data_IF_833436059950
#
_entry.id   IF_833436059950
#
_cell.length_a   1.000
_cell.length_b   1.000
_cell.length_c   1.000
_cell.angle_alpha   90.00
_cell.angle_beta   90.00
_cell.angle_gamma   90.00
#
_symmetry.space_group_name_H-M   'P 1'
#
loop_
_entity.id
_entity.type
_entity.pdbx_description
1 polymer ?
#
# COMPACT_ATOMS: atom_id res chain seq x y z
N UNK A 1 19.24 12.36 -25.20
CA UNK A 1 19.62 12.74 -23.71
C UNK A 1 20.68 11.53 -23.27
N UNK A 2 21.42 12.56 -23.10
CA UNK A 2 23.01 11.96 -22.19
C UNK A 2 22.43 11.57 -21.10
N UNK A 3 23.24 10.87 -19.64
CA UNK A 3 22.62 10.23 -18.57
C UNK A 3 22.92 11.73 -17.86
N UNK A 4 23.69 12.88 -18.14
CA UNK A 4 23.95 13.84 -17.53
C UNK A 4 22.71 15.15 -16.97
N UNK A 5 22.17 14.58 -18.26
CA UNK A 5 20.77 15.53 -18.81
C UNK A 5 19.56 14.81 -17.83
N UNK A 6 19.74 13.40 -18.18
CA UNK A 6 18.62 12.54 -17.56
C UNK A 6 18.77 12.98 -15.71
N UNK A 7 19.91 12.69 -15.45
CA UNK A 7 19.83 12.76 -13.31
C UNK A 7 19.30 13.92 -14.09
N UNK A 8 20.05 15.08 -13.70
CA UNK A 8 19.42 16.77 -14.02
C UNK A 8 18.26 16.90 -14.24
N UNK A 9 17.67 16.41 -15.17
CA UNK A 9 16.03 16.02 -14.89
C UNK A 9 15.29 15.52 -13.59
N UNK A 10 16.16 14.53 -13.10
CA UNK A 10 15.43 13.48 -11.97
C UNK A 10 15.85 14.35 -11.17
N UNK A 11 16.88 14.93 -10.61
CA UNK A 11 17.24 15.93 -9.09
C UNK A 11 16.06 17.02 -9.41
N UNK A 12 15.68 17.91 -10.38
CA UNK A 12 15.14 18.95 -10.11
C UNK A 12 13.33 18.42 -10.12
N UNK A 13 13.26 17.24 -10.76
CA UNK A 13 11.55 16.43 -10.39
C UNK A 13 11.33 16.08 -9.02
N UNK A 14 12.59 15.82 -8.18
CA UNK A 14 13.07 15.34 -7.06
C UNK A 14 12.94 16.55 -6.11
N UNK A 15 13.37 17.48 -6.37
CA UNK A 15 13.30 18.62 -5.72
C UNK A 15 11.98 18.82 -5.62
N UNK A 16 11.21 19.23 -6.57
CA UNK A 16 10.08 20.20 -6.63
C UNK A 16 8.37 18.94 -5.65
N UNK A 17 9.09 17.55 -6.20
CA UNK A 17 8.36 16.40 -5.37
C UNK A 17 8.54 16.75 -3.52
N UNK A 18 9.68 16.73 -3.56
CA UNK A 18 9.70 17.27 -1.91
C UNK A 18 9.09 18.21 -1.45
N UNK A 19 9.29 19.48 -1.85
CA UNK A 19 8.25 20.34 -1.36
C UNK A 19 6.88 20.28 -1.61
N UNK A 20 6.30 20.27 -2.36
CA UNK A 20 5.04 19.80 -2.66
C UNK A 20 4.61 18.20 -1.42
N UNK A 21 5.14 17.28 -1.35
CA UNK A 21 4.50 16.40 -0.66
C UNK A 21 5.34 15.97 0.68
N UNK A 22 6.19 17.08 0.87
CA UNK A 22 6.35 16.47 2.77
C UNK A 22 4.99 17.24 3.39
N UNK A 23 4.63 17.98 3.34
CA UNK A 23 3.34 18.85 3.85
C UNK A 23 2.30 17.98 4.00
N UNK A 24 2.33 16.87 3.67
CA UNK A 24 1.07 15.60 3.04
C UNK A 24 1.36 14.88 4.10
N UNK A 25 2.13 14.20 4.33
CA UNK A 25 2.76 13.34 5.36
C UNK A 25 3.44 13.62 6.34
N UNK A 26 3.59 14.80 6.54
CA UNK A 26 4.82 14.96 7.34
C UNK A 26 4.57 14.39 8.95
N UNK A 27 2.92 13.82 9.77
CA UNK A 27 2.91 13.71 10.88
C UNK A 27 3.45 12.06 10.90
N UNK A 28 3.46 11.18 9.81
CA UNK A 28 3.84 10.40 9.28
C UNK A 28 5.30 10.14 9.10
N UNK A 29 6.13 10.99 8.64
CA UNK A 29 7.46 10.69 8.50
C UNK A 29 7.79 11.30 10.14
N UNK A 30 7.35 12.40 10.80
CA UNK A 30 8.30 12.46 12.06
C UNK A 30 8.10 12.03 13.27
N UNK A 31 6.83 11.70 13.02
CA UNK A 31 6.23 10.71 14.50
C UNK A 31 6.04 9.24 14.32
N UNK A 32 7.17 8.76 14.89
CA UNK A 32 7.16 7.24 15.40
C UNK A 32 6.06 6.44 15.76
N UNK A 33 5.75 5.73 15.26
CA UNK A 33 5.08 4.54 16.51
C UNK A 33 5.34 4.53 17.97
N UNK A 34 6.79 4.29 17.78
CA UNK A 34 7.65 3.99 19.09
C UNK A 34 7.59 2.25 19.15
N UNK A 35 8.11 1.34 17.63
CA UNK A 35 7.62 0.07 17.85
C UNK A 35 9.12 -0.66 16.56
N UNK A 36 9.77 -0.68 16.94
CA UNK A 36 10.78 -1.20 16.04
C UNK A 36 10.39 -2.61 14.93
N UNK A 37 9.23 -2.97 15.43
CA UNK A 37 8.98 -3.51 14.35
C UNK A 37 8.08 -3.21 12.95
N UNK A 38 7.56 -1.50 13.22
CA UNK A 38 7.02 -0.98 12.36
C UNK A 38 7.54 0.26 11.91
N UNK A 39 7.96 0.93 12.64
CA UNK A 39 8.98 2.50 12.39
C UNK A 39 9.64 2.22 11.11
N UNK A 40 10.52 1.34 10.74
CA UNK A 40 11.71 1.29 9.26
C UNK A 40 10.65 1.50 8.43
N UNK A 41 9.30 0.71 8.00
CA UNK A 41 8.48 0.51 7.45
C UNK A 41 7.61 1.86 7.10
N UNK A 42 7.35 2.46 8.03
CA UNK A 42 6.32 3.71 8.39
C UNK A 42 7.53 4.77 7.72
N UNK A 43 8.42 4.84 7.81
CA UNK A 43 9.82 5.82 7.19
C UNK A 43 9.97 5.47 6.13
N UNK A 44 10.09 4.49 5.43
CA UNK A 44 10.37 3.80 3.66
C UNK A 44 9.41 4.24 3.24
N UNK A 45 8.42 4.46 3.53
CA UNK A 45 6.53 4.58 2.92
C UNK A 45 6.78 5.99 2.89
N UNK A 46 6.85 6.54 3.64
CA UNK A 46 6.95 8.20 3.91
C UNK A 46 7.78 8.77 3.11
N UNK A 47 9.34 8.13 2.74
CA UNK A 47 9.90 8.79 1.67
C UNK A 47 10.02 8.11 0.33
N UNK A 48 9.34 7.25 0.42
CA UNK A 48 8.75 7.29 -0.98
C UNK A 48 6.98 8.24 -1.68
N UNK A 49 6.65 8.45 -0.50
CA UNK A 49 5.63 9.57 -0.99
C UNK A 49 6.04 10.57 -0.76
N UNK A 50 7.31 11.07 -0.28
CA UNK A 50 8.05 12.55 -0.73
C UNK A 50 8.56 12.58 -1.84
N UNK A 51 9.22 11.42 -2.49
CA UNK A 51 10.06 11.73 -3.60
C UNK A 51 8.95 11.17 -4.69
N UNK A 52 7.62 11.30 -4.45
CA UNK A 52 6.62 10.52 -5.13
C UNK A 52 6.91 9.41 -6.13
N UNK A 53 7.27 8.28 -5.26
CA UNK A 53 7.27 6.69 -5.53
C UNK A 53 6.21 6.03 -5.06
N UNK A 54 5.26 6.62 -5.93
CA UNK A 54 3.99 6.16 -5.25
C UNK A 54 2.99 4.61 -5.38
N UNK A 55 3.81 3.82 -6.64
CA UNK A 55 3.59 2.59 -6.43
C UNK A 55 4.24 1.93 -5.37
N UNK A 56 5.24 2.34 -5.04
CA UNK A 56 6.28 1.47 -3.79
C UNK A 56 6.09 1.98 -2.80
N UNK A 57 5.73 3.25 -2.28
CA UNK A 57 4.36 3.17 -1.13
C UNK A 57 3.47 2.46 -0.94
N UNK A 58 2.62 1.92 -1.89
CA UNK A 58 1.39 1.38 -1.91
C UNK A 58 2.08 0.13 -1.25
N UNK A 59 2.90 -0.56 -2.67
CA UNK A 59 3.68 -2.02 -2.03
C UNK A 59 3.84 -2.15 -0.49
N UNK A 60 4.49 -1.21 -0.30
CA UNK A 60 5.26 -1.06 1.56
C UNK A 60 4.03 -0.99 2.27
N UNK A 61 2.77 0.13 2.36
CA UNK A 61 1.88 -0.22 2.97
C UNK A 61 0.58 -1.49 3.05
N UNK A 62 1.23 -2.02 1.84
CA UNK A 62 0.12 -3.40 2.36
C UNK A 62 0.87 -4.52 2.76
N UNK A 63 2.92 -4.46 2.82
CA UNK A 63 3.43 -5.06 3.73
C UNK A 63 3.15 -4.78 5.13
N UNK A 64 3.36 -3.42 5.47
CA UNK A 64 2.90 -2.85 6.60
C UNK A 64 2.02 -3.26 7.26
N UNK A 65 0.60 -3.25 6.80
CA UNK A 65 -0.33 -3.72 7.07
C UNK A 65 -0.23 -5.06 7.36
N UNK A 66 -0.02 -5.97 6.36
CA UNK A 66 0.09 -6.98 7.01
C UNK A 66 0.76 -7.73 7.92
N UNK A 67 2.03 -6.97 7.95
CA UNK A 67 3.46 -7.32 9.37
C UNK A 67 2.28 -6.97 10.66
N UNK A 68 1.77 -5.58 10.97
CA UNK A 68 0.95 -5.20 11.55
C UNK A 68 0.11 -6.08 12.29
N UNK A 69 -0.71 -6.14 11.38
CA UNK A 69 -1.98 -7.44 11.67
C UNK A 69 -1.44 -8.36 12.71
N UNK A 70 -0.54 -9.40 11.90
CA UNK A 70 0.57 -10.82 12.37
C UNK A 70 0.53 -10.40 13.41
N UNK A 71 1.78 -9.36 13.92
CA UNK A 71 2.45 -9.17 14.78
C UNK A 71 1.38 -8.48 16.33
N UNK A 72 0.46 -7.64 16.07
CA UNK A 72 -0.31 -7.58 16.79
C UNK A 72 -1.24 -8.69 16.94
N UNK A 73 -1.10 -9.99 16.47
CA UNK A 73 -2.30 -11.01 16.86
C UNK A 73 -1.11 -11.84 17.47
N UNK A 74 -0.09 -11.94 17.23
CA UNK A 74 0.80 -12.92 18.01
C UNK A 74 0.91 -12.21 18.94
N UNK A 75 0.97 -10.74 19.64
CA UNK A 75 1.26 -10.19 20.67
C UNK A 75 0.32 -10.03 21.90
N UNK A 76 -1.14 -10.35 21.35
CA UNK A 76 -2.27 -10.19 22.05
C UNK A 76 -2.59 -12.01 22.15
N UNK A 77 -1.84 -13.32 21.62
CA UNK A 77 -2.31 -14.46 21.77
C UNK A 77 -1.39 -15.03 23.53
N UNK A 78 -1.47 -14.71 24.18
CA UNK A 78 -1.21 -15.31 25.42
C UNK A 78 -0.77 -16.68 25.82
N UNK A 79 -1.10 -17.54 24.76
CA UNK A 79 -1.46 -18.89 25.28
C UNK A 79 -0.36 -19.36 23.95
N UNK A 80 0.31 -18.64 22.82
CA UNK A 80 1.69 -18.93 22.29
C UNK A 80 2.68 -18.61 23.03
N UNK A 81 2.77 -17.45 23.72
CA UNK A 81 3.55 -16.88 24.98
C UNK A 81 4.38 -18.27 25.54
N UNK A 82 5.38 -18.50 24.69
CA UNK A 82 6.37 -19.17 25.78
C UNK A 82 7.37 -18.23 26.78
N UNK A 83 6.77 -18.84 27.92
CA UNK A 83 7.63 -18.11 29.48
C UNK A 83 9.04 -18.73 29.59
N UNK A 84 9.43 -19.19 28.90
CA UNK A 84 10.96 -19.26 29.01
C UNK A 84 12.19 -18.76 28.70
N UNK A 85 13.11 -18.51 29.40
CA UNK A 85 14.11 -17.67 29.22
C UNK A 85 14.79 -16.94 28.13
N UNK A 86 14.32 -17.95 27.27
CA UNK A 86 14.82 -17.54 25.88
C UNK A 86 13.90 -16.80 25.02
N UNK A 87 14.17 -15.50 25.00
CA UNK A 87 13.27 -14.26 24.42
C UNK A 87 13.21 -15.22 22.79
N UNK A 88 14.38 -15.40 21.88
CA UNK A 88 14.34 -15.53 20.71
C UNK A 88 13.04 -16.62 19.93
N UNK A 89 12.65 -17.80 21.54
CA UNK A 89 11.64 -18.43 21.16
C UNK A 89 10.29 -18.19 21.52
N UNK A 90 10.52 -16.96 22.50
CA UNK A 90 9.13 -16.31 22.49
C UNK A 90 7.93 -16.45 22.27
N UNK A 91 7.96 -16.08 20.92
CA UNK A 91 6.82 -16.11 20.01
C UNK A 91 6.68 -17.33 18.50
N UNK A 92 7.52 -18.01 19.01
CA UNK A 92 7.28 -19.25 17.61
C UNK A 92 6.29 -19.80 17.32
N UNK A 93 5.15 -20.14 18.07
CA UNK A 93 4.14 -20.45 18.41
C UNK A 93 3.05 -19.65 17.59
N UNK A 94 3.15 -18.41 18.17
CA UNK A 94 2.48 -17.23 17.81
C UNK A 94 2.56 -16.94 16.11
N UNK A 95 4.17 -17.33 15.86
CA UNK A 95 4.77 -17.30 14.63
C UNK A 95 4.28 -17.90 13.12
N UNK A 96 4.44 -19.44 13.67
CA UNK A 96 3.51 -20.36 13.11
C UNK A 96 1.87 -20.65 12.89
N UNK A 97 1.44 -20.00 14.35
CA UNK A 97 0.28 -19.85 13.53
C UNK A 97 -0.86 -18.82 12.93
N UNK A 98 0.19 -17.16 12.95
CA UNK A 98 -0.24 -16.42 12.03
C UNK A 98 0.31 -15.88 10.99
N UNK A 99 1.44 -16.44 10.38
CA UNK A 99 1.96 -15.92 9.51
C UNK A 99 1.96 -16.47 7.95
N UNK A 100 1.30 -17.47 8.27
CA UNK A 100 0.58 -18.09 6.69
C UNK A 100 -1.04 -17.68 6.36
N UNK A 101 -1.19 -16.62 7.28
CA UNK A 101 -2.71 -16.43 7.12
C UNK A 101 -3.14 -15.42 6.09
N UNK A 102 -4.00 -15.56 5.59
CA UNK A 102 -4.17 -14.28 4.62
C UNK A 102 -4.44 -13.28 4.91
N UNK A 103 -4.51 -11.96 4.37
CA UNK A 103 -5.38 -10.61 4.69
C UNK A 103 -6.66 -10.95 5.69
N UNK A 104 -7.43 -11.42 4.58
CA UNK A 104 -8.47 -11.31 5.54
C UNK A 104 -8.96 -11.79 6.98
N UNK A 105 -8.53 -12.80 7.03
CA UNK A 105 -8.14 -13.86 8.04
C UNK A 105 -7.46 -13.15 9.19
N UNK A 106 -6.29 -12.46 9.09
CA UNK A 106 -6.47 -11.71 10.11
C UNK A 106 -7.01 -10.09 10.19
N UNK A 107 -7.41 -9.76 9.33
CA UNK A 107 -8.33 -8.49 9.56
C UNK A 107 -9.59 -9.42 10.51
N UNK A 108 -10.16 -10.53 10.35
CA UNK A 108 -11.07 -10.85 10.64
C UNK A 108 -11.17 -11.48 12.41
N UNK A 109 -9.47 -11.78 12.49
CA UNK A 109 -8.96 -12.32 13.84
C UNK A 109 -8.57 -10.67 14.34
N UNK A 110 -8.10 -9.69 14.10
CA UNK A 110 -7.91 -8.49 14.65
C UNK A 110 -9.09 -8.24 15.17
N UNK A 111 -10.25 -7.96 14.28
CA UNK A 111 -11.22 -7.32 14.74
C UNK A 111 -12.02 -8.23 15.72
N UNK A 112 -12.36 -9.51 15.90
CA UNK A 112 -12.66 -9.95 16.63
C UNK A 112 -12.03 -9.71 18.33
N UNK A 113 -10.75 -9.93 18.70
CA UNK A 113 -10.08 -9.71 19.30
C UNK A 113 -9.96 -7.95 20.26
N UNK A 114 -11.07 -7.06 18.99
CA UNK A 114 -10.64 -5.89 19.38
C UNK A 114 -9.23 -4.94 19.21
N UNK A 115 -8.35 -5.61 18.38
CA UNK A 115 -7.41 -4.47 18.26
C UNK A 115 -7.89 -3.74 17.13
N UNK A 116 -8.36 -3.80 15.77
CA UNK A 116 -9.11 -2.93 15.50
C UNK A 116 -10.76 -2.52 15.96
N UNK A 117 -11.42 -1.46 15.18
CA UNK A 117 -12.37 -1.62 14.93
C UNK A 117 -13.45 -2.35 14.36
N UNK A 118 -14.69 -2.19 14.34
CA UNK A 118 -15.34 -3.35 13.14
C UNK A 118 -15.48 -2.04 11.74
N UNK A 119 -15.16 -0.73 11.99
CA UNK A 119 -15.35 0.61 10.57
C UNK A 119 -13.79 0.05 10.21
N UNK A 120 -12.78 -0.18 11.11
CA UNK A 120 -11.54 -0.05 10.49
C UNK A 120 -11.51 -1.37 9.52
N UNK A 121 -12.18 -2.48 10.32
CA UNK A 121 -12.23 -3.93 9.38
C UNK A 121 -13.12 -4.01 7.85
N UNK A 122 -13.65 -2.72 7.80
CA UNK A 122 -14.49 -2.34 6.66
C UNK A 122 -13.76 -1.96 5.50
N UNK A 123 -12.77 -0.95 6.19
CA UNK A 123 -11.68 0.20 5.23
C UNK A 123 -10.77 -0.85 5.01
N UNK A 124 -10.25 -1.41 6.09
CA UNK A 124 -8.78 -2.43 4.99
C UNK A 124 -9.82 -3.95 4.49
N UNK A 125 -10.82 -4.39 4.22
CA UNK A 125 -11.50 -5.44 3.48
C UNK A 125 -11.33 -4.30 2.09
N UNK A 126 -12.17 -3.41 2.02
CA UNK A 126 -12.42 -2.44 0.87
C UNK A 126 -10.86 -2.49 0.36
N UNK A 127 -9.74 -1.90 1.18
CA UNK A 127 -7.97 -1.33 0.53
C UNK A 127 -7.73 -2.68 0.27
N UNK A 128 -7.84 -3.70 0.49
CA UNK A 128 -7.48 -4.94 0.33
C UNK A 128 -7.69 -5.49 -1.47
N UNK A 129 -9.00 -4.72 -1.48
CA UNK A 129 -9.25 -5.19 -3.45
C UNK A 129 -9.04 -4.16 -4.25
N UNK A 130 -8.88 -2.55 -3.36
CA UNK A 130 -8.36 -1.39 -4.15
C UNK A 130 -6.82 -1.36 -4.70
N UNK A 131 -6.59 -1.81 -3.24
CA UNK A 131 -4.51 -1.62 -3.73
C UNK A 131 -3.84 -2.78 -3.70
N UNK A 132 -4.24 -3.79 -2.76
CA UNK A 132 -3.35 -5.31 -2.52
C UNK A 132 -3.58 -6.00 -3.68
N UNK A 133 -4.98 -6.46 -4.13
CA UNK A 133 -4.85 -6.99 -5.51
C UNK A 133 -4.62 -6.11 -7.12
N UNK A 134 -4.89 -4.87 -6.73
CA UNK A 134 -4.58 -4.09 -7.76
C UNK A 134 -3.15 -4.00 -8.55
N UNK A 135 -2.45 -3.72 -7.21
CA UNK A 135 -0.84 -3.60 -7.33
C UNK A 135 0.16 -4.49 -7.08
N UNK A 136 -0.25 -5.64 -6.02
CA UNK A 136 0.62 -6.72 -5.82
C UNK A 136 0.44 -7.87 -6.40
N UNK A 137 -0.85 -8.16 -6.81
CA UNK A 137 -1.36 -9.30 -8.31
C UNK A 137 -1.24 -8.77 -9.19
N UNK A 138 -1.03 -7.28 -9.48
CA UNK A 138 -1.51 -7.39 -11.03
C UNK A 138 -2.86 -7.55 -11.68
N UNK A 139 -3.95 -7.59 -10.84
CA UNK A 139 -5.28 -7.89 -11.46
C UNK A 139 -5.80 -6.55 -12.13
N UNK A 140 -5.89 -6.32 -12.99
CA UNK A 140 -6.06 -5.33 -14.11
C UNK A 140 -7.69 -4.86 -14.16
N UNK A 141 -8.34 -5.85 -13.95
CA UNK A 141 -9.64 -5.15 -13.98
C UNK A 141 -10.26 -4.74 -12.69
N UNK A 142 -9.47 -5.11 -11.23
CA UNK A 142 -9.68 -4.45 -10.19
C UNK A 142 -8.83 -3.18 -10.24
N UNK A 143 -7.40 -2.91 -11.02
CA UNK A 143 -7.20 -2.43 -10.76
C UNK A 143 -7.97 -0.78 -11.41
N UNK A 144 -8.60 -0.75 -12.72
CA UNK A 144 -8.74 -0.51 -13.48
C UNK A 144 -11.10 0.27 -13.77
N UNK A 145 -11.25 -1.19 -12.56
CA UNK A 145 -12.67 -0.96 -12.65
C UNK A 145 -13.35 -0.29 -14.13
N UNK A 146 -14.34 0.60 -13.69
CA UNK A 146 -15.37 1.21 -15.23
C UNK A 146 -14.42 2.20 -15.48
N UNK A 147 -13.47 2.23 -15.60
CA UNK A 147 -11.97 3.57 -16.30
C UNK A 147 -12.53 3.56 -17.62
N UNK A 148 -13.26 4.28 -17.98
CA UNK A 148 -13.05 4.22 -20.01
C UNK A 148 -11.94 5.78 -20.36
N UNK A 149 -11.40 5.10 -21.18
CA UNK A 149 -10.39 6.38 -22.36
C UNK A 149 -11.47 6.49 -23.06
N UNK A 150 -10.76 7.61 -24.24
CA UNK A 150 -10.92 8.19 -25.84
C UNK A 150 -10.16 7.28 -26.22
N UNK A 151 -10.53 6.42 -27.35
CA UNK A 151 -9.32 6.08 -27.87
C UNK A 151 -9.89 6.22 -29.83
N UNK A 152 -8.97 6.22 -30.60
CA UNK A 152 -8.68 6.26 -31.65
C UNK A 152 -8.22 4.98 -32.62
N UNK A 153 -8.60 4.24 -32.97
CA UNK A 153 -7.90 3.12 -33.56
C UNK A 153 -7.05 3.61 -34.77
N UNK A 154 -5.93 3.30 -35.26
CA UNK A 154 -4.98 3.41 -36.28
C UNK A 154 -4.66 2.19 -37.19
N UNK A 155 -5.40 1.93 -38.02
CA UNK A 155 -5.43 0.38 -38.79
C UNK A 155 -4.40 0.24 -39.71
N UNK A 156 -3.40 -0.15 -40.01
CA UNK A 156 -2.68 -0.47 -41.55
C UNK A 156 -3.71 -1.54 -42.58
N UNK A 157 -3.75 -1.00 -44.02
CA UNK A 157 -4.29 -2.16 -44.70
C UNK A 157 -2.88 -2.66 -45.10
N UNK A 158 -3.02 -3.57 -46.13
CA UNK A 158 -2.47 -4.26 -46.96
C UNK A 158 -0.56 -3.49 -47.81
N UNK A 159 -1.45 -2.15 -48.12
CA UNK A 159 -0.91 -1.63 -49.23
C UNK A 159 -0.04 -0.53 -48.06
N UNK A 160 -0.12 -0.98 -46.80
CA UNK A 160 0.58 0.29 -45.36
C UNK A 160 -0.09 1.48 -45.31
N UNK A 161 -1.15 1.87 -46.06
CA UNK A 161 -1.86 3.18 -45.81
C UNK A 161 -2.49 2.82 -44.91
N UNK A 162 -2.43 3.83 -43.95
CA UNK A 162 -3.48 4.21 -42.61
C UNK A 162 -4.99 4.43 -42.55
N UNK A 163 -5.93 3.94 -41.58
CA UNK A 163 -7.01 4.57 -41.89
C UNK A 163 -7.45 4.50 -40.54
N UNK A 164 -8.36 5.51 -39.90
CA UNK A 164 -8.10 6.25 -38.74
C UNK A 164 -9.65 5.89 -38.63
N UNK A 165 -9.60 4.63 -37.34
CA UNK A 165 -11.12 4.51 -36.96
C UNK A 165 -11.94 5.79 -36.12
N UNK A 166 -13.27 5.77 -35.46
CA UNK A 166 -14.04 6.52 -34.76
C UNK A 166 -13.76 6.71 -33.30
N UNK A 167 -13.94 7.78 -32.99
CA UNK A 167 -13.47 8.01 -31.42
C UNK A 167 -14.49 6.94 -31.07
N UNK A 168 -13.98 6.13 -29.77
CA UNK A 168 -14.72 5.22 -28.97
C UNK A 168 -14.20 5.35 -27.34
N UNK A 169 -15.21 5.43 -26.49
CA UNK A 169 -14.98 4.78 -25.06
C UNK A 169 -14.02 3.60 -24.96
N UNK A 170 -13.19 3.02 -24.97
CA UNK A 170 -13.06 2.21 -24.67
C UNK A 170 -12.74 1.79 -23.00
N UNK A 171 -12.91 0.25 -22.69
CA UNK A 171 -12.73 0.17 -21.34
C UNK A 171 -10.85 -0.19 -21.06
N UNK A 172 -10.04 1.00 -20.17
CA UNK A 172 -8.72 1.05 -19.56
C UNK A 172 -8.45 -0.22 -19.59
N UNK A 173 -9.12 -0.94 -19.30
CA UNK A 173 -8.30 -2.69 -18.80
C UNK A 173 -8.06 -3.77 -19.84
N UNK A 174 -8.92 -2.90 -21.38
CA UNK A 174 -8.99 -3.58 -22.59
C UNK A 174 -7.56 -2.92 -23.13
N UNK A 175 -7.12 -1.79 -22.97
CA UNK A 175 -5.86 -1.18 -23.32
C UNK A 175 -4.21 -1.50 -23.22
N UNK A 176 -3.90 -2.36 -23.44
CA UNK A 176 -2.24 -3.26 -22.64
C UNK A 176 -1.59 -1.95 -23.07
N UNK A 177 -1.57 -1.31 -23.60
CA UNK A 177 -0.36 -0.16 -23.75
C UNK A 177 -0.30 1.34 -22.49
N UNK A 178 -2.13 0.80 -22.02
CA UNK A 178 -1.86 2.20 -21.16
C UNK A 178 -1.86 1.88 -19.81
N UNK A 179 -1.90 0.81 -19.58
CA UNK A 179 -1.58 -0.22 -18.50
C UNK A 179 -0.86 0.97 -17.19
N UNK A 180 0.58 0.53 -17.29
CA UNK A 180 1.84 1.10 -16.90
C UNK A 180 1.38 2.73 -16.42
N UNK A 181 1.43 3.79 -17.46
CA UNK A 181 0.91 4.63 -17.23
C UNK A 181 -0.27 5.24 -16.48
N UNK A 182 -1.29 4.78 -16.38
CA UNK A 182 -2.62 4.79 -15.83
C UNK A 182 -2.13 4.20 -14.24
N UNK A 183 -1.73 3.11 -14.34
CA UNK A 183 -1.67 2.64 -12.85
C UNK A 183 -0.49 3.88 -11.94
N UNK A 184 0.03 4.56 -12.58
CA UNK A 184 1.28 5.20 -12.77
C UNK A 184 0.11 6.10 -12.21
N UNK A 185 -0.08 6.93 -12.96
CA UNK A 185 -1.34 7.79 -12.70
C UNK A 185 -2.12 7.87 -11.03
N UNK A 186 -2.80 6.79 -11.26
CA UNK A 186 -3.73 6.28 -10.31
C UNK A 186 -3.43 6.15 -8.86
N UNK A 187 -2.08 5.56 -8.68
CA UNK A 187 -1.39 5.50 -7.81
C UNK A 187 -1.13 6.87 -7.19
N UNK A 188 -0.50 7.91 -8.20
CA UNK A 188 -0.45 9.47 -7.60
C UNK A 188 -1.64 9.95 -6.73
N UNK A 189 -2.64 9.76 -6.95
CA UNK A 189 -4.36 9.91 -6.79
C UNK A 189 -4.75 9.09 -5.19
N UNK A 190 -4.05 7.80 -5.37
CA UNK A 190 -4.68 7.14 -3.97
C UNK A 190 -3.47 6.71 -2.97
N UNK A 191 -2.50 7.12 -2.95
CA UNK A 191 -1.32 6.46 -2.11
C UNK A 191 -1.14 7.33 -0.93
N UNK A 192 -0.94 8.39 -0.98
CA UNK A 192 -0.99 8.88 0.27
C UNK A 192 -2.01 8.95 1.05
N UNK A 193 -3.51 9.30 0.65
CA UNK A 193 -4.83 8.65 1.44
C UNK A 193 -4.83 7.45 1.92
N UNK A 194 -4.07 6.64 0.99
CA UNK A 194 -4.29 5.24 1.47
C UNK A 194 -2.79 4.70 3.08
N UNK A 195 -1.98 5.36 2.14
CA UNK A 195 -0.84 5.02 3.71
C UNK A 195 -1.24 5.88 4.59
N UNK A 196 -1.91 7.08 4.83
CA UNK A 196 -2.30 8.29 5.90
C UNK A 196 -3.58 6.98 7.01
N UNK A 197 -4.59 6.50 6.14
CA UNK A 197 -5.76 5.87 6.73
C UNK A 197 -5.22 4.21 7.30
N UNK A 198 -3.71 4.04 6.93
CA UNK A 198 -3.71 2.61 7.48
C UNK A 198 -2.67 2.99 8.52
N UNK A 199 -2.05 4.25 8.46
CA UNK A 199 -0.86 5.16 9.55
C UNK A 199 -2.13 5.12 11.18
N UNK A 200 -3.01 6.00 10.70
CA UNK A 200 -3.86 6.24 11.76
C UNK A 200 -4.67 5.01 12.12
N UNK A 201 -5.03 3.72 11.46
CA UNK A 201 -5.45 2.81 12.30
C UNK A 201 -4.25 2.00 12.90
N UNK A 202 -2.83 2.06 12.70
CA UNK A 202 -2.24 1.42 13.46
C UNK A 202 -1.86 2.44 14.88
N UNK A 203 -1.54 3.72 14.82
CA UNK A 203 -1.45 4.52 15.51
C UNK A 203 -2.22 4.35 17.04
N UNK A 204 -3.82 4.38 16.56
CA UNK A 204 -5.10 4.09 16.78
C UNK A 204 -5.19 2.49 17.99
N UNK A 205 -4.26 2.08 17.21
CA UNK A 205 -4.77 0.36 17.78
C UNK A 205 -3.42 -0.34 18.71
N UNK A 206 -2.11 0.86 18.57
CA UNK A 206 -1.32 0.59 19.24
C UNK A 206 -1.44 1.16 20.49
N UNK A 207 -1.69 2.49 20.57
CA UNK A 207 -2.29 3.47 21.42
C UNK A 207 -3.34 2.52 22.59
N UNK A 208 -4.12 2.00 22.05
CA UNK A 208 -5.26 1.12 22.56
C UNK A 208 -4.97 -0.15 23.28
N UNK A 209 -3.88 -0.56 22.64
CA UNK A 209 -2.60 -1.89 23.13
C UNK A 209 -2.22 -1.80 24.56
N UNK A 210 -1.63 -0.39 24.35
CA UNK A 210 -0.80 0.16 25.41
C UNK A 210 -1.57 0.04 26.79
N UNK A 211 -2.20 0.72 26.53
CA UNK A 211 -3.66 1.42 27.28
C UNK A 211 -3.96 0.12 27.84
N UNK A 212 -4.44 -0.83 27.47
CA UNK A 212 -4.84 -2.18 27.88
C UNK A 212 -3.66 -2.92 28.51
N UNK A 213 -2.54 -2.97 28.22
CA UNK A 213 -1.17 -4.11 29.01
C UNK A 213 -0.73 -3.15 30.10
N UNK A 214 -0.67 -1.93 30.16
CA UNK A 214 0.21 -0.98 31.22
C UNK A 214 1.53 -1.52 31.19
N UNK A 215 2.06 -1.33 30.58
CA UNK A 215 3.38 -1.28 29.50
C UNK A 215 4.17 0.38 30.40
#
# INVERSE_FOLDING_TARGET
>A
MTLEEKVEIFIKELENNIQENIPRVQNQFLIDYGWSEFDPLREEISRCLICDFCQAAITLTNHLLENFLKTMLIYNDKSCIDKTQDIRKSFNAGIEKYNDKNLIETIGYAKRLGIISKEDSQILIKYKDDFRNAYSHADKKKTFKDLKLPTQEISFNKDLKYEIGELENSNLFELLFAHGFAQALLSKKTAFEYFIKVDEIIRSSLKKFENQNQI
#
